data_IF_817861955279
#
_entry.id   IF_817861955279
#
_cell.length_a   1.000
_cell.length_b   1.000
_cell.length_c   1.000
_cell.angle_alpha   90.00
_cell.angle_beta   90.00
_cell.angle_gamma   90.00
#
_symmetry.space_group_name_H-M   'P 1'
#
loop_
_entity.id
_entity.type
_entity.pdbx_description
1 polymer ?
#
# COMPACT_ATOMS: atom_id res chain seq x y z
N UNK A 1 5.25 8.94 5.95
CA UNK A 1 6.05 8.21 5.47
C UNK A 1 5.37 6.74 5.91
N UNK A 2 5.54 5.64 5.03
CA UNK A 2 5.16 3.90 5.15
C UNK A 2 5.57 3.34 6.51
N UNK A 3 6.36 3.80 6.61
CA UNK A 3 6.97 3.97 8.57
C UNK A 3 6.15 4.24 9.13
N UNK A 4 5.03 5.40 9.29
CA UNK A 4 4.00 5.61 10.12
C UNK A 4 3.35 4.71 9.98
N UNK A 5 2.62 4.17 8.77
CA UNK A 5 1.82 3.53 8.43
C UNK A 5 2.06 2.50 9.15
N UNK A 6 3.22 1.57 9.19
CA UNK A 6 3.33 0.28 9.80
C UNK A 6 3.16 0.54 11.06
N UNK A 7 3.62 1.79 11.94
CA UNK A 7 3.57 2.06 13.24
C UNK A 7 1.60 2.19 13.57
N UNK A 8 1.28 2.41 12.62
CA UNK A 8 -0.44 2.41 13.16
C UNK A 8 -0.69 1.15 12.64
N UNK A 9 -0.82 0.04 12.33
CA UNK A 9 -0.66 -1.46 12.61
C UNK A 9 -1.16 -1.72 10.75
N UNK A 10 -0.50 -0.73 9.70
CA UNK A 10 -1.12 -0.86 8.57
C UNK A 10 0.49 -1.95 7.69
N UNK A 11 -0.30 -2.84 6.85
CA UNK A 11 0.64 -3.83 6.32
C UNK A 11 0.56 -3.40 4.76
N UNK A 12 1.87 -3.05 4.38
CA UNK A 12 2.16 -2.67 2.59
C UNK A 12 3.70 -3.12 2.33
N UNK A 13 2.78 -3.72 1.24
CA UNK A 13 3.93 -4.96 0.50
C UNK A 13 4.02 -4.20 -0.89
N UNK A 14 5.18 -3.76 -1.27
CA UNK A 14 5.85 -3.25 -2.41
C UNK A 14 6.93 -4.22 -2.94
N UNK A 15 6.43 -4.69 -4.60
CA UNK A 15 7.14 -5.48 -4.88
C UNK A 15 7.73 -4.98 -6.54
N UNK A 16 8.77 -5.15 -6.84
CA UNK A 16 9.61 -5.23 -8.37
C UNK A 16 8.75 -5.85 -9.21
N UNK A 17 7.99 -5.60 -10.31
CA UNK A 17 7.53 -6.75 -11.14
C UNK A 17 8.24 -5.97 -12.75
N UNK A 18 8.71 -7.23 -13.28
CA UNK A 18 10.05 -7.54 -14.31
C UNK A 18 9.20 -8.62 -15.24
N UNK A 19 7.89 -8.52 -15.10
CA UNK A 19 7.10 -9.91 -15.64
C UNK A 19 6.63 -9.08 -16.73
N UNK A 20 6.33 -7.69 -17.01
CA UNK A 20 5.01 -6.73 -17.92
C UNK A 20 6.73 -6.62 -18.75
N UNK A 21 5.89 -5.74 -19.80
CA UNK A 21 6.82 -5.10 -21.14
C UNK A 21 7.08 -4.12 -20.81
N UNK A 22 6.65 -2.82 -19.96
CA UNK A 22 7.33 -1.97 -18.96
C UNK A 22 7.77 -2.70 -17.28
N UNK A 23 8.70 -2.53 -16.79
CA UNK A 23 8.70 -2.48 -15.32
C UNK A 23 7.81 -2.03 -14.33
N UNK A 24 7.17 -2.18 -13.16
CA UNK A 24 6.39 -1.49 -12.81
C UNK A 24 6.67 -2.45 -11.11
N UNK A 25 5.94 -1.43 -10.35
CA UNK A 25 5.89 -1.91 -8.70
C UNK A 25 4.38 -2.55 -8.64
N UNK A 26 4.32 -3.49 -8.00
CA UNK A 26 2.48 -3.80 -7.57
C UNK A 26 2.88 -3.48 -5.98
N UNK A 27 1.78 -2.82 -5.76
CA UNK A 27 1.25 -2.39 -4.16
C UNK A 27 -0.11 -3.01 -3.74
N UNK A 28 0.50 -3.46 -2.30
CA UNK A 28 -0.15 -3.66 -1.71
C UNK A 28 -0.77 -3.07 -0.11
N UNK A 29 -1.69 -2.54 0.05
CA UNK A 29 -1.71 -2.08 1.45
C UNK A 29 -3.24 -2.51 2.03
N UNK A 30 -2.91 -3.27 2.94
CA UNK A 30 -3.99 -3.82 3.97
C UNK A 30 -4.17 -3.29 5.82
N UNK A 31 -5.48 -3.08 6.19
CA UNK A 31 -5.46 -2.96 7.52
C UNK A 31 -6.21 -3.68 8.38
N UNK A 32 -5.95 -4.12 9.49
CA UNK A 32 -6.47 -4.53 10.28
C UNK A 32 -6.30 -4.41 11.93
N UNK A 33 -7.77 -3.69 11.99
CA UNK A 33 -7.57 -3.10 13.83
C UNK A 33 -8.27 -4.56 14.69
N UNK A 34 -8.36 -5.14 15.25
CA UNK A 34 -9.46 -5.99 16.25
C UNK A 34 -9.88 -6.90 15.21
N UNK A 35 -11.06 -6.98 15.33
CA UNK A 35 -12.07 -8.01 15.13
C UNK A 35 -12.62 -6.80 13.69
N UNK A 36 -12.15 -5.48 13.69
CA UNK A 36 -13.10 -4.83 12.56
C UNK A 36 -12.81 -5.27 10.67
N UNK A 37 -13.74 -5.28 10.18
CA UNK A 37 -13.35 -6.11 8.93
C UNK A 37 -11.54 -5.63 8.28
N UNK A 38 -11.36 -7.05 7.55
CA UNK A 38 -10.46 -6.89 6.78
C UNK A 38 -10.45 -6.33 5.47
N UNK A 39 -10.33 -4.70 5.65
CA UNK A 39 -9.53 -3.88 3.89
C UNK A 39 -8.74 -3.98 3.21
N UNK A 40 -8.28 -4.34 2.24
CA UNK A 40 -7.28 -4.54 1.47
C UNK A 40 -7.29 -3.67 0.30
N UNK A 41 -6.41 -3.52 -0.28
CA UNK A 41 -6.17 -3.10 -1.78
C UNK A 41 -5.05 -2.91 -2.59
N UNK A 42 -4.87 -3.23 -3.55
CA UNK A 42 -3.36 -3.18 -4.63
C UNK A 42 -4.17 -2.29 -6.18
N UNK A 43 -2.53 -2.14 -5.82
CA UNK A 43 -2.53 -1.03 -7.73
C UNK A 43 -1.48 -2.00 -8.25
N UNK A 44 -1.42 -1.13 -9.39
CA UNK A 44 -0.11 -1.15 -10.25
C UNK A 44 0.65 0.66 -10.05
N UNK A 45 2.03 0.89 -9.96
CA UNK A 45 2.57 2.15 -10.44
C UNK A 45 3.59 1.69 -11.30
N UNK A 46 3.91 2.79 -11.97
CA UNK A 46 5.16 3.22 -13.09
C UNK A 46 6.43 3.10 -11.93
N UNK A 47 6.71 3.97 -10.95
CA UNK A 47 8.12 3.70 -10.39
C UNK A 47 7.22 3.78 -8.41
N UNK A 48 8.47 3.15 -7.92
CA UNK A 48 8.30 3.08 -6.84
C UNK A 48 7.58 4.33 -6.03
N UNK A 49 8.21 5.56 -6.47
CA UNK A 49 7.85 7.11 -5.70
C UNK A 49 6.34 6.96 -5.77
N UNK A 50 5.56 6.60 -6.69
CA UNK A 50 4.19 6.60 -7.02
C UNK A 50 3.38 5.23 -6.53
N UNK A 51 4.24 3.93 -5.72
CA UNK A 51 3.84 2.95 -4.85
C UNK A 51 3.82 3.61 -3.63
N UNK A 52 5.18 4.02 -3.24
CA UNK A 52 4.87 4.85 -2.13
C UNK A 52 3.83 5.88 -1.94
N UNK A 53 3.39 6.90 -2.64
CA UNK A 53 2.88 7.67 -2.49
C UNK A 53 1.07 7.48 -2.88
N UNK A 54 0.98 6.32 -3.30
CA UNK A 54 -0.13 5.78 -3.83
C UNK A 54 -0.48 4.69 -2.17
N UNK A 55 0.38 4.27 -1.53
CA UNK A 55 0.14 3.69 -0.01
C UNK A 55 -0.61 4.52 0.86
N UNK A 56 0.48 5.71 1.11
CA UNK A 56 -0.02 6.67 1.61
C UNK A 56 -1.25 7.55 1.72
N UNK A 57 -1.59 7.78 0.05
CA UNK A 57 -2.99 8.08 -0.20
C UNK A 57 -4.31 7.83 0.31
N UNK A 58 -4.05 6.12 0.04
CA UNK A 58 -5.11 5.47 0.38
C UNK A 58 -5.12 5.17 1.69
N UNK A 59 -4.31 5.02 2.70
CA UNK A 59 -4.27 4.57 3.84
C UNK A 59 -4.74 6.34 4.47
N UNK A 60 -4.84 7.30 4.14
CA UNK A 60 -5.47 8.80 4.26
C UNK A 60 -6.75 8.35 4.45
N UNK A 61 -7.28 8.47 3.18
CA UNK A 61 -8.68 8.32 2.42
C UNK A 61 -9.80 7.08 3.06
N UNK A 62 -8.66 6.12 3.75
CA UNK A 62 -9.61 5.56 4.77
C UNK A 62 -10.24 5.81 6.03
N UNK A 63 -9.16 6.61 6.69
CA UNK A 63 -10.09 7.21 7.73
C UNK A 63 -10.04 6.55 8.65
N UNK A 64 -9.24 5.08 9.14
CA UNK A 64 -9.15 4.24 10.49
C UNK A 64 -7.73 4.82 10.46
N UNK A 65 -7.78 5.37 11.62
CA UNK A 65 -6.90 6.26 12.78
C UNK A 65 -7.12 5.72 14.39
#
# INVERSE_FOLDING_TARGET
MIEELVLKGWHVKLLSDHTQPEPCWRCWLSWRKGPLPHKEESCRQPTLDAALTWCETTAKEWKWE
#
